data_IF_357143932729
#
_entry.id   IF_357143932729
#
_cell.length_a   1.000
_cell.length_b   1.000
_cell.length_c   1.000
_cell.angle_alpha   90.00
_cell.angle_beta   90.00
_cell.angle_gamma   90.00
#
_symmetry.space_group_name_H-M   'P 1'
#
loop_
_entity.id
_entity.type
_entity.pdbx_description
1 polymer ?
#
# COMPACT_ATOMS: atom_id res chain seq x y z
N UNK A 1 -6.33 26.96 -23.96
CA UNK A 1 -5.34 27.77 -24.95
C UNK A 1 -3.84 27.47 -24.36
N UNK A 2 -3.19 27.44 -23.68
CA UNK A 2 -1.85 26.96 -22.90
C UNK A 2 -2.14 25.68 -22.81
N UNK A 3 -3.23 24.61 -22.12
CA UNK A 3 -2.92 23.21 -22.74
C UNK A 3 -3.20 22.95 -23.65
N UNK A 4 -3.71 23.42 -25.00
CA UNK A 4 -4.10 22.56 -26.24
C UNK A 4 -2.36 23.34 -27.46
N UNK A 5 -1.82 24.24 -26.69
CA UNK A 5 -0.59 23.92 -27.31
C UNK A 5 0.77 23.14 -26.70
N UNK A 6 0.26 22.50 -25.15
CA UNK A 6 0.86 22.06 -24.43
C UNK A 6 0.44 20.23 -24.81
N UNK A 7 -0.84 20.02 -24.86
CA UNK A 7 -1.26 18.79 -25.51
C UNK A 7 -0.33 18.39 -27.04
N UNK A 8 -0.67 19.53 -28.07
CA UNK A 8 0.04 19.18 -29.04
C UNK A 8 1.50 18.81 -29.20
N UNK A 9 2.05 19.84 -28.41
CA UNK A 9 3.39 19.36 -28.14
C UNK A 9 4.10 18.20 -27.79
N UNK A 10 3.22 17.62 -26.34
CA UNK A 10 3.10 16.23 -25.75
C UNK A 10 2.80 15.09 -27.11
N UNK A 11 1.73 15.52 -27.68
CA UNK A 11 1.88 14.79 -28.60
C UNK A 11 2.66 14.21 -29.91
N UNK A 12 3.17 15.67 -30.74
CA UNK A 12 4.29 15.09 -31.18
C UNK A 12 5.85 14.72 -30.46
N UNK A 13 5.77 14.65 -29.40
CA UNK A 13 6.45 14.13 -28.88
C UNK A 13 6.51 12.59 -29.09
N UNK A 14 5.15 12.35 -28.32
CA UNK A 14 4.66 10.67 -28.39
C UNK A 14 4.52 10.35 -29.83
N UNK A 15 4.52 10.88 -30.69
CA UNK A 15 4.67 10.36 -32.18
C UNK A 15 5.92 9.80 -31.99
N UNK A 16 7.04 10.30 -31.63
CA UNK A 16 8.61 9.82 -31.77
C UNK A 16 8.77 8.61 -30.72
N UNK A 17 8.13 8.69 -29.73
CA UNK A 17 8.77 8.37 -28.24
C UNK A 17 7.80 7.02 -28.37
N UNK A 18 7.03 6.75 -28.59
CA UNK A 18 5.73 6.04 -28.30
C UNK A 18 6.19 4.23 -29.55
N UNK A 19 6.63 4.70 -29.95
CA UNK A 19 7.01 3.61 -31.72
C UNK A 19 8.18 2.70 -31.07
N UNK A 20 8.77 2.97 -30.39
CA UNK A 20 10.06 2.31 -29.77
C UNK A 20 8.99 1.12 -28.26
N UNK A 21 8.60 2.06 -27.56
CA UNK A 21 7.93 1.53 -26.57
C UNK A 21 6.91 0.00 -27.05
N UNK A 22 6.06 0.76 -28.04
CA UNK A 22 5.08 -0.71 -28.65
C UNK A 22 5.70 -1.39 -29.62
N UNK A 23 6.53 -1.19 -30.16
CA UNK A 23 7.66 -2.26 -30.13
C UNK A 23 8.27 -3.37 -29.46
N UNK A 24 8.75 -2.45 -28.10
CA UNK A 24 9.02 -3.53 -27.04
C UNK A 24 7.85 -4.23 -26.38
N UNK A 25 6.48 -3.64 -26.44
CA UNK A 25 5.20 -4.29 -26.00
C UNK A 25 5.10 -5.50 -26.64
N UNK A 26 5.31 -5.14 -28.04
CA UNK A 26 4.82 -6.09 -29.08
C UNK A 26 5.93 -7.71 -29.19
N UNK A 27 7.23 -6.98 -28.74
CA UNK A 27 8.24 -8.05 -28.68
C UNK A 27 8.15 -8.84 -27.63
N UNK A 28 7.56 -8.56 -26.29
CA UNK A 28 7.24 -9.17 -25.66
C UNK A 28 5.76 -10.14 -25.19
N UNK A 29 4.89 -9.79 -26.20
CA UNK A 29 4.12 -9.83 -26.29
C UNK A 29 4.05 -11.72 -27.33
N UNK A 30 4.64 -11.31 -28.20
CA UNK A 30 5.23 -12.28 -29.29
C UNK A 30 6.10 -13.32 -28.72
N UNK A 31 7.07 -12.91 -27.91
CA UNK A 31 7.83 -14.05 -26.86
C UNK A 31 7.20 -14.59 -25.80
N UNK A 32 6.21 -14.45 -25.69
CA UNK A 32 5.49 -15.14 -24.29
C UNK A 32 4.54 -16.56 -25.78
N UNK A 33 3.90 -15.76 -26.86
CA UNK A 33 3.66 -16.62 -27.42
C UNK A 33 4.09 -18.30 -27.97
N UNK A 34 5.55 -17.75 -28.26
CA UNK A 34 6.39 -18.60 -28.44
C UNK A 34 7.35 -19.48 -27.79
N UNK A 35 7.98 -18.80 -26.62
CA UNK A 35 8.18 -19.45 -25.51
C UNK A 35 7.95 -20.47 -24.95
N UNK A 36 6.50 -20.81 -25.07
CA UNK A 36 6.13 -21.91 -23.95
C UNK A 36 5.14 -21.30 -23.00
N UNK A 37 4.20 -22.45 -22.61
CA UNK A 37 3.04 -21.74 -21.60
C UNK A 37 3.72 -21.53 -20.00
N UNK A 38 4.82 -22.47 -19.70
CA UNK A 38 5.32 -21.86 -18.55
C UNK A 38 6.10 -20.25 -18.43
N UNK A 39 7.41 -20.50 -19.53
CA UNK A 39 7.43 -19.17 -19.73
C UNK A 39 6.90 -17.83 -19.69
N UNK A 40 5.44 -18.23 -20.55
CA UNK A 40 4.43 -17.23 -20.74
C UNK A 40 3.73 -16.97 -19.08
N UNK A 41 3.53 -18.03 -18.56
CA UNK A 41 3.07 -17.49 -17.03
C UNK A 41 4.14 -17.42 -16.17
N UNK A 42 5.18 -17.02 -15.97
CA UNK A 42 6.38 -16.80 -15.04
C UNK A 42 6.79 -14.99 -15.67
N UNK A 43 6.15 -14.99 -16.69
CA UNK A 43 6.67 -13.39 -17.70
C UNK A 43 5.19 -12.80 -17.21
N UNK A 44 4.18 -13.44 -17.28
CA UNK A 44 2.90 -12.49 -17.25
C UNK A 44 3.04 -12.09 -15.22
N UNK A 45 3.07 -13.24 -14.41
CA UNK A 45 3.29 -12.67 -13.21
C UNK A 45 4.39 -11.55 -12.52
N UNK A 46 5.25 -11.60 -13.32
CA UNK A 46 6.62 -11.11 -12.64
C UNK A 46 6.74 -9.72 -13.55
N UNK A 47 5.68 -9.66 -14.71
CA UNK A 47 5.64 -8.17 -15.05
C UNK A 47 3.87 -7.62 -14.37
N UNK A 48 3.39 -8.55 -14.15
CA UNK A 48 1.98 -7.93 -13.67
C UNK A 48 2.80 -7.47 -12.15
N UNK A 49 3.89 -7.70 -11.59
CA UNK A 49 3.73 -7.16 -10.06
C UNK A 49 4.75 -5.57 -10.38
N UNK A 50 5.54 -5.92 -11.39
CA UNK A 50 6.32 -4.85 -11.93
C UNK A 50 5.65 -3.36 -12.55
N UNK A 51 4.29 -3.64 -12.75
CA UNK A 51 3.76 -2.64 -13.46
C UNK A 51 2.69 -2.10 -12.44
N UNK A 52 2.54 -2.59 -10.95
CA UNK A 52 1.30 -2.20 -9.81
C UNK A 52 1.90 -0.92 -9.33
N UNK A 53 3.27 -0.53 -9.48
CA UNK A 53 3.42 0.67 -8.84
C UNK A 53 3.20 1.54 -9.30
N UNK A 54 3.36 1.61 -10.71
CA UNK A 54 2.59 2.29 -11.76
C UNK A 54 0.96 2.52 -12.10
N UNK A 55 0.54 1.66 -11.36
CA UNK A 55 -0.74 1.26 -11.81
C UNK A 55 -1.49 0.44 -13.39
N UNK A 56 -0.12 0.18 -14.61
CA UNK A 56 0.25 0.10 -15.18
C UNK A 56 -0.70 -1.69 -15.77
N UNK A 57 -0.59 -2.64 -14.30
CA UNK A 57 -1.28 -3.85 -14.18
C UNK A 57 -2.34 -3.42 -14.55
N UNK A 58 -3.29 -2.62 -14.81
CA UNK A 58 -4.38 -2.79 -15.41
C UNK A 58 -4.18 -2.49 -17.13
N UNK A 59 -3.28 -1.83 -17.73
CA UNK A 59 -3.45 -2.51 -19.00
C UNK A 59 -2.87 -4.08 -19.34
N UNK A 60 -2.32 -4.54 -18.89
CA UNK A 60 -1.19 -5.76 -18.82
C UNK A 60 -2.42 -6.63 -18.65
N UNK A 61 -2.57 -7.39 -17.78
CA UNK A 61 -3.76 -8.40 -17.54
C UNK A 61 -4.73 -8.50 -18.53
N UNK A 62 -5.50 -7.00 -19.12
CA UNK A 62 -6.75 -7.85 -19.97
C UNK A 62 -6.44 -8.14 -21.36
N UNK A 63 -5.30 -8.06 -21.58
CA UNK A 63 -4.68 -8.57 -22.97
C UNK A 63 -4.96 -10.14 -22.58
N UNK A 64 -4.26 -10.87 -21.73
CA UNK A 64 -4.18 -11.99 -21.23
C UNK A 64 -5.83 -12.73 -21.54
N UNK A 65 -6.44 -12.16 -20.28
CA UNK A 65 -7.67 -12.40 -19.58
C UNK A 65 -8.99 -12.52 -20.55
N UNK A 66 -8.56 -11.10 -21.59
CA UNK A 66 -9.91 -10.76 -22.54
C UNK A 66 -9.18 -11.24 -24.28
N UNK A 67 -8.17 -11.31 -24.38
CA UNK A 67 -8.19 -11.34 -25.81
C UNK A 67 -6.91 -12.70 -25.69
N UNK A 68 -6.45 -13.02 -24.80
CA UNK A 68 -5.17 -14.03 -25.07
C UNK A 68 -5.94 -15.85 -25.27
N UNK A 69 -5.79 -16.36 -26.77
CA UNK A 69 -6.44 -17.77 -27.10
C UNK A 69 -7.50 -17.72 -27.58
N UNK A 70 -8.07 -18.63 -28.01
CA UNK A 70 -9.16 -18.84 -28.65
C UNK A 70 -9.51 -20.25 -28.34
N UNK A 71 -10.87 -20.01 -28.33
CA UNK A 71 -12.09 -21.55 -27.83
C UNK A 71 -13.40 -21.03 -28.67
N UNK A 72 -14.12 -22.27 -29.83
CA UNK A 72 -15.14 -22.47 -29.96
C UNK A 72 -15.94 -23.46 -28.64
N UNK A 73 -16.97 -22.64 -28.54
CA UNK A 73 -18.02 -22.79 -27.51
C UNK A 73 -18.92 -23.37 -28.28
N UNK A 74 -20.08 -24.41 -27.76
CA UNK A 74 -20.84 -25.15 -28.24
C UNK A 74 -21.98 -24.37 -29.08
N UNK A 75 -21.89 -23.33 -29.36
CA UNK A 75 -23.23 -22.77 -30.14
C UNK A 75 -21.99 -22.13 -31.38
N UNK A 76 -20.65 -22.39 -31.23
CA UNK A 76 -20.36 -22.06 -32.94
C UNK A 76 -19.38 -20.73 -32.61
N UNK A 77 -19.48 -20.01 -31.67
CA UNK A 77 -19.19 -19.15 -31.37
C UNK A 77 -17.60 -18.58 -30.51
N UNK A 78 -16.51 -18.22 -31.43
CA UNK A 78 -15.22 -17.54 -31.14
C UNK A 78 -15.26 -16.72 -29.73
N UNK A 79 -14.77 -17.50 -28.90
CA UNK A 79 -14.34 -16.61 -27.73
C UNK A 79 -13.14 -16.73 -27.34
N UNK A 80 -12.34 -15.76 -27.14
CA UNK A 80 -11.13 -14.88 -26.83
C UNK A 80 -11.04 -14.78 -25.32
N UNK A 81 -9.46 -14.91 -24.75
CA UNK A 81 -9.08 -14.71 -23.49
C UNK A 81 -9.29 -15.78 -22.53
N UNK A 82 -8.27 -15.81 -21.71
CA UNK A 82 -7.91 -17.09 -20.80
C UNK A 82 -9.58 -16.87 -19.67
N UNK A 83 -9.88 -15.95 -19.30
CA UNK A 83 -10.95 -15.53 -17.86
C UNK A 83 -12.40 -16.35 -19.19
N UNK A 84 -12.18 -15.66 -20.29
CA UNK A 84 -13.35 -15.65 -21.19
C UNK A 84 -13.78 -17.42 -20.94
N UNK A 85 -12.63 -17.56 -21.94
CA UNK A 85 -12.17 -18.84 -22.46
C UNK A 85 -12.61 -20.31 -21.08
N UNK A 86 -12.36 -19.79 -19.94
CA UNK A 86 -12.49 -20.58 -18.64
C UNK A 86 -14.01 -20.91 -18.50
N UNK A 87 -14.82 -19.94 -18.51
CA UNK A 87 -16.12 -19.80 -18.27
C UNK A 87 -17.31 -20.00 -19.09
N UNK A 88 -16.68 -20.28 -20.48
CA UNK A 88 -17.07 -20.73 -21.67
C UNK A 88 -16.76 -22.55 -21.54
N UNK A 89 -15.56 -22.76 -21.15
CA UNK A 89 -15.51 -24.05 -20.92
C UNK A 89 -16.21 -24.69 -20.00
N UNK A 90 -16.10 -24.08 -18.67
CA UNK A 90 -17.62 -24.51 -17.64
C UNK A 90 -18.78 -24.34 -17.83
N UNK A 91 -19.00 -23.55 -18.71
CA UNK A 91 -20.76 -23.66 -19.08
C UNK A 91 -20.71 -24.84 -20.40
N UNK A 92 -19.68 -25.00 -21.35
CA UNK A 92 -19.90 -26.14 -22.26
C UNK A 92 -19.97 -27.30 -21.33
N UNK A 93 -19.16 -27.43 -19.96
CA UNK A 93 -18.63 -28.76 -19.34
C UNK A 93 -17.67 -29.38 -19.98
N UNK A 94 -16.77 -28.89 -20.79
CA UNK A 94 -15.67 -29.81 -21.12
C UNK A 94 -14.70 -29.49 -19.94
N UNK A 95 -13.52 -30.58 -20.52
CA UNK A 95 -12.26 -30.31 -19.63
C UNK A 95 -11.63 -28.68 -20.09
N UNK A 96 -11.12 -28.41 -18.83
CA UNK A 96 -10.57 -27.14 -18.59
C UNK A 96 -9.35 -26.66 -18.90
N UNK A 97 -8.74 -25.78 -19.85
CA UNK A 97 -7.39 -25.61 -20.62
C UNK A 97 -7.12 -24.37 -20.48
N UNK A 98 -7.92 -23.81 -19.88
CA UNK A 98 -8.13 -21.90 -19.32
C UNK A 98 -7.23 -21.95 -18.16
N UNK A 99 -7.14 -20.57 -17.96
CA UNK A 99 -7.13 -20.87 -16.58
C UNK A 99 -5.51 -20.39 -15.96
N UNK A 100 -4.66 -20.47 -16.69
CA UNK A 100 -3.12 -20.47 -16.83
C UNK A 100 -2.82 -18.85 -16.28
N UNK A 101 -3.68 -17.77 -16.71
CA UNK A 101 -2.87 -16.22 -16.17
C UNK A 101 -3.41 -15.96 -15.57
N UNK A 102 -4.40 -16.92 -14.15
CA UNK A 102 -5.06 -16.44 -12.95
C UNK A 102 -5.03 -17.46 -11.87
N UNK A 103 -4.52 -18.82 -12.06
CA UNK A 103 -3.88 -19.63 -11.42
C UNK A 103 -2.96 -19.01 -10.11
N UNK A 104 -1.77 -18.12 -10.50
CA UNK A 104 -0.65 -17.85 -10.16
C UNK A 104 -1.23 -16.93 -9.01
N UNK A 105 -2.82 -16.18 -9.16
CA UNK A 105 -2.95 -15.11 -8.32
C UNK A 105 -3.37 -15.72 -6.69
N UNK A 106 -3.73 -16.73 -6.73
CA UNK A 106 -4.55 -17.46 -5.22
C UNK A 106 -3.62 -18.20 -4.58
N UNK A 107 -2.23 -19.03 -4.81
CA UNK A 107 -1.31 -18.93 -4.18
C UNK A 107 -0.53 -17.96 -3.55
N UNK A 108 -0.50 -16.90 -4.16
CA UNK A 108 0.19 -15.65 -3.88
C UNK A 108 -0.32 -14.92 -2.76
N UNK A 109 -1.77 -14.93 -3.10
CA UNK A 109 -2.92 -13.45 -2.27
C UNK A 109 -3.11 -14.95 -0.81
N UNK A 110 -3.37 -16.37 -0.89
CA UNK A 110 -3.71 -16.68 0.26
C UNK A 110 -2.74 -17.13 1.13
N UNK A 111 -1.17 -16.81 0.60
CA UNK A 111 0.02 -17.89 1.33
C UNK A 111 1.20 -16.87 1.28
N UNK A 112 1.46 -16.38 0.26
CA UNK A 112 3.01 -15.52 0.08
C UNK A 112 2.87 -14.15 0.44
N UNK A 113 1.49 -13.49 0.31
CA UNK A 113 1.48 -12.37 0.98
C UNK A 113 1.22 -12.00 2.81
N UNK A 114 0.37 -13.36 3.23
CA UNK A 114 0.78 -13.25 4.68
C UNK A 114 1.62 -13.91 5.21
N UNK A 115 2.76 -14.24 4.48
CA UNK A 115 3.80 -14.55 4.80
C UNK A 115 4.83 -13.34 4.94
N UNK A 116 4.71 -12.51 3.97
CA UNK A 116 4.90 -11.21 3.87
C UNK A 116 4.94 -10.43 4.85
N UNK A 117 3.46 -10.60 5.41
CA UNK A 117 3.05 -9.76 6.33
C UNK A 117 3.41 -10.30 7.77
N UNK A 118 3.84 -11.66 7.58
CA UNK A 118 4.27 -12.07 9.11
C UNK A 118 5.94 -11.91 9.08
N UNK A 119 6.62 -11.89 8.60
CA UNK A 119 8.28 -11.62 8.11
C UNK A 119 8.00 -9.96 8.67
N UNK A 120 7.41 -8.98 8.12
CA UNK A 120 7.29 -7.62 8.34
C UNK A 120 6.82 -7.58 10.04
N UNK A 121 5.72 -8.13 10.37
CA UNK A 121 5.96 -8.05 11.82
C UNK A 121 7.18 -8.71 12.93
N UNK A 122 7.44 -9.61 11.97
CA UNK A 122 9.12 -10.21 13.13
C UNK A 122 9.48 -9.49 13.37
N UNK A 123 9.72 -8.73 12.17
CA UNK A 123 10.89 -7.67 12.22
C UNK A 123 11.25 -6.36 12.68
N UNK A 124 9.59 -6.19 13.42
CA UNK A 124 9.49 -4.79 13.74
C UNK A 124 9.96 -4.47 15.04
N UNK A 125 10.46 -3.26 15.33
CA UNK A 125 11.27 -2.93 16.47
C UNK A 125 9.98 -3.23 17.98
N UNK A 126 10.67 -3.55 18.94
CA UNK A 126 9.33 -3.98 20.23
C UNK A 126 8.46 -3.10 19.93
N UNK A 127 8.71 -1.28 20.33
CA UNK A 127 8.04 -0.43 20.38
C UNK A 127 7.16 -0.21 19.13
N UNK A 128 6.88 -0.79 18.03
CA UNK A 128 6.20 -0.47 17.19
C UNK A 128 5.53 -1.72 16.99
N UNK A 129 5.59 -2.60 17.32
CA UNK A 129 5.32 -4.29 17.61
C UNK A 129 3.97 -4.27 17.30
N UNK A 130 3.10 -3.43 18.64
CA UNK A 130 1.53 -3.20 18.32
C UNK A 130 1.26 -2.84 17.10
N UNK A 131 1.24 -1.81 16.92
CA UNK A 131 0.99 -1.21 15.97
C UNK A 131 1.15 -1.84 14.12
N UNK A 132 2.07 -2.36 14.05
CA UNK A 132 2.44 -3.20 12.91
C UNK A 132 1.53 -4.63 12.95
N UNK A 133 1.26 -5.18 14.07
CA UNK A 133 0.38 -6.41 13.96
C UNK A 133 -0.70 -6.01 13.43
N UNK A 134 -1.39 -4.86 13.98
CA UNK A 134 -2.46 -4.19 13.36
C UNK A 134 -2.88 -4.43 11.82
N UNK A 135 -1.50 -3.29 11.79
CA UNK A 135 -1.99 -3.09 10.16
C UNK A 135 -1.63 -4.67 8.76
N UNK A 136 -0.46 -5.44 9.62
CA UNK A 136 -0.38 -6.48 9.17
C UNK A 136 -1.28 -7.94 8.63
N UNK A 137 -1.82 -8.02 10.06
CA UNK A 137 -3.09 -9.04 9.88
C UNK A 137 -3.88 -8.66 9.16
N UNK A 138 -4.35 -7.13 9.07
CA UNK A 138 -5.72 -6.64 9.13
C UNK A 138 -5.61 -6.77 7.62
N UNK A 139 -4.47 -6.31 7.02
CA UNK A 139 -4.25 -6.72 5.43
C UNK A 139 -4.24 -8.06 5.15
N UNK A 140 -3.21 -9.23 5.45
CA UNK A 140 -3.22 -10.51 5.17
C UNK A 140 -4.61 -10.65 5.28
N UNK A 141 -5.59 -10.75 6.29
CA UNK A 141 -6.83 -11.42 5.81
C UNK A 141 -7.71 -10.52 5.30
N UNK A 142 -7.36 -9.16 4.44
CA UNK A 142 -7.74 -8.88 3.41
C UNK A 142 -7.25 -9.04 2.20
N UNK A 143 -6.64 -9.57 2.35
CA UNK A 143 -5.28 -10.53 1.03
C UNK A 143 -5.73 -12.00 1.19
N UNK A 144 -6.09 -12.95 2.35
CA UNK A 144 -6.54 -14.22 2.08
C UNK A 144 -8.07 -13.97 1.45
N UNK A 145 -8.75 -13.50 2.09
CA UNK A 145 -10.72 -13.40 1.79
C UNK A 145 -10.45 -12.80 0.35
N UNK A 146 -10.54 -11.82 0.15
CA UNK A 146 -10.74 -10.93 -1.13
C UNK A 146 -9.99 -10.49 -2.22
N UNK A 147 -8.35 -11.04 -1.81
CA UNK A 147 -7.38 -10.95 -3.02
C UNK A 147 -6.80 -9.94 -3.27
N UNK A 148 -7.18 -8.84 -2.28
CA UNK A 148 -6.50 -7.35 -2.13
C UNK A 148 -4.86 -7.55 -1.60
N UNK A 149 -3.92 -7.23 -2.32
CA UNK A 149 -2.79 -6.89 -1.61
C UNK A 149 -2.11 -6.01 -1.43
N UNK A 150 -2.61 -4.71 -2.09
CA UNK A 150 -1.60 -3.48 -1.58
C UNK A 150 -1.61 -2.92 -0.54
N UNK A 151 -2.92 -3.29 0.41
CA UNK A 151 -2.21 -2.96 1.76
C UNK A 151 -1.33 -3.36 2.06
N UNK A 152 -0.80 -4.87 1.64
CA UNK A 152 0.33 -5.08 2.71
C UNK A 152 1.76 -4.48 1.97
N UNK A 153 1.51 -4.79 0.01
CA UNK A 153 2.88 -4.85 -0.82
C UNK A 153 2.81 -2.91 -0.64
N UNK A 154 2.34 -1.99 -0.79
CA UNK A 154 2.10 -0.61 -0.82
C UNK A 154 3.10 -0.18 0.75
N UNK A 155 3.03 -1.00 2.06
CA UNK A 155 3.51 -1.31 2.76
C UNK A 155 5.56 -0.97 2.81
N UNK A 156 5.67 -1.57 1.73
CA UNK A 156 7.31 -1.73 2.04
C UNK A 156 8.02 -1.28 0.25
N UNK A 157 6.66 -1.36 -0.66
CA UNK A 157 7.14 -1.24 -2.33
C UNK A 157 8.20 0.47 -2.20
N UNK A 158 7.78 1.28 -2.22
CA UNK A 158 8.26 2.81 -1.84
C UNK A 158 9.96 2.46 -0.85
N UNK A 159 9.26 1.85 0.15
CA UNK A 159 10.67 1.51 1.51
C UNK A 159 11.92 0.94 1.17
N UNK A 160 11.42 -0.15 0.43
CA UNK A 160 12.40 -1.70 0.35
C UNK A 160 12.08 -1.78 -1.04
N UNK A 161 12.51 -1.22 -1.75
CA UNK A 161 12.25 -1.79 -3.57
C UNK A 161 12.63 -2.88 -3.67
N UNK A 162 13.44 -2.79 -3.36
CA UNK A 162 14.62 -4.53 -3.54
C UNK A 162 13.75 -5.58 -3.18
N UNK A 163 13.12 -5.75 -1.87
CA UNK A 163 12.04 -6.66 -1.34
C UNK A 163 11.22 -6.35 -2.13
N UNK A 164 10.39 -5.71 -3.13
CA UNK A 164 9.82 -5.47 -4.31
C UNK A 164 10.11 -6.18 -5.41
N UNK A 165 11.06 -5.99 -5.81
CA UNK A 165 11.94 -6.66 -6.78
C UNK A 165 12.09 -8.55 -6.49
N UNK A 166 12.34 -8.63 -5.37
CA UNK A 166 12.40 -9.98 -5.16
C UNK A 166 10.62 -10.80 -5.08
N UNK A 167 9.70 -9.78 -4.41
CA UNK A 167 8.09 -10.47 -4.58
C UNK A 167 7.98 -10.57 -5.88
N UNK A 168 8.06 -9.60 -7.23
CA UNK A 168 7.98 -9.41 -8.53
C UNK A 168 9.00 -11.22 -9.17
N UNK A 169 9.72 -11.40 -8.63
CA UNK A 169 10.59 -12.18 -9.11
C UNK A 169 10.18 -14.01 -8.66
N UNK A 170 9.51 -13.95 -7.29
CA UNK A 170 9.16 -15.23 -6.59
C UNK A 170 7.61 -15.42 -7.01
N UNK A 171 6.89 -14.05 -7.54
CA UNK A 171 5.33 -13.94 -8.28
C UNK A 171 5.56 -14.51 -9.23
N UNK A 172 6.24 -14.17 -10.53
CA UNK A 172 6.49 -15.24 -11.27
C UNK A 172 6.65 -16.98 -11.35
N UNK A 173 7.61 -16.93 -9.99
CA UNK A 173 7.88 -18.30 -10.16
C UNK A 173 7.08 -19.20 -9.56
N UNK A 174 6.14 -18.77 -8.64
CA UNK A 174 4.63 -18.63 -8.50
C UNK A 174 3.88 -19.65 -9.79
N UNK A 175 3.53 -18.63 -10.36
CA UNK A 175 2.69 -19.16 -11.83
C UNK A 175 3.20 -19.88 -12.65
N UNK A 176 4.98 -19.52 -12.99
CA UNK A 176 5.55 -21.36 -13.18
C UNK A 176 4.75 -22.21 -12.66
N UNK A 177 4.82 -22.28 -11.35
CA UNK A 177 4.58 -23.38 -11.00
C UNK A 177 3.43 -23.99 -11.05
N UNK A 178 2.40 -23.24 -10.65
CA UNK A 178 0.90 -23.61 -11.06
C UNK A 178 0.64 -23.74 -12.84
N UNK A 179 1.55 -23.32 -13.81
CA UNK A 179 1.07 -23.89 -14.82
C UNK A 179 2.40 -25.44 -15.27
N UNK A 180 3.41 -25.74 -14.28
CA UNK A 180 3.81 -26.91 -14.28
C UNK A 180 3.01 -28.10 -13.70
N UNK A 181 2.53 -27.83 -12.78
CA UNK A 181 1.23 -28.75 -12.28
C UNK A 181 0.60 -28.74 -12.73
N UNK A 182 -0.08 -27.81 -14.11
CA UNK A 182 -1.49 -27.95 -14.77
C UNK A 182 -2.07 -27.52 -13.87
N UNK A 183 -2.20 -26.33 -12.71
CA UNK A 183 -3.41 -26.10 -12.55
C UNK A 183 -3.82 -25.06 -12.90
N UNK A 184 -5.30 -25.37 -13.17
CA UNK A 184 -6.61 -23.97 -13.83
C UNK A 184 -7.25 -23.52 -13.33
N UNK A 185 -7.31 -22.32 -12.67
CA UNK A 185 -8.43 -22.31 -11.66
C UNK A 185 -9.10 -20.30 -12.56
N UNK A 186 -10.43 -20.43 -12.20
CA UNK A 186 -10.93 -19.03 -12.38
C UNK A 186 -11.04 -18.14 -11.64
N UNK A 187 -10.88 -16.75 -12.33
CA UNK A 187 -11.20 -15.47 -11.60
C UNK A 187 -12.29 -14.59 -11.74
N UNK A 188 -13.65 -14.22 -10.59
CA UNK A 188 -14.25 -13.10 -10.83
C UNK A 188 -13.87 -11.83 -10.64
N UNK A 189 -12.73 -12.09 -9.04
CA UNK A 189 -12.43 -10.91 -8.91
C UNK A 189 -11.16 -10.11 -8.96
N UNK A 190 -10.60 -11.20 -7.63
CA UNK A 190 -9.09 -11.09 -7.55
C UNK A 190 -8.41 -12.32 -7.16
N UNK A 191 -8.37 -13.39 -6.82
CA UNK A 191 -8.44 -14.35 -6.66
C UNK A 191 -7.81 -15.06 -5.14
N UNK A 192 -8.45 -14.22 -4.42
CA UNK A 192 -8.79 -15.10 -3.03
C UNK A 192 -9.45 -16.07 -2.68
N UNK A 193 -9.62 -16.60 -1.54
CA UNK A 193 -10.34 -17.52 -1.45
C UNK A 193 -11.74 -17.51 -1.83
N UNK A 194 -12.15 -16.52 -1.71
CA UNK A 194 -14.09 -16.82 -2.26
C UNK A 194 -13.60 -16.87 -4.09
N UNK A 195 -13.45 -16.54 -4.76
CA UNK A 195 -12.79 -16.86 -5.82
C UNK A 195 -12.34 -18.09 -6.34
N UNK A 196 -11.13 -19.24 -5.44
CA UNK A 196 -10.76 -20.09 -5.51
C UNK A 196 -11.78 -21.29 -5.11
N UNK A 197 -12.67 -21.11 -3.92
CA UNK A 197 -13.67 -21.95 -3.30
C UNK A 197 -14.81 -21.44 -4.98
N UNK A 198 -14.99 -20.94 -5.23
CA UNK A 198 -16.17 -20.55 -6.54
C UNK A 198 -15.38 -21.22 -8.03
N UNK A 199 -14.28 -20.96 -7.94
CA UNK A 199 -13.61 -21.29 -10.12
C UNK A 199 -12.82 -22.51 -9.39
N UNK A 200 -12.19 -22.88 -8.28
CA UNK A 200 -11.43 -23.93 -8.02
C UNK A 200 -12.14 -25.09 -7.51
N UNK A 201 -12.48 -24.75 -6.20
CA UNK A 201 -13.06 -26.03 -5.78
C UNK A 201 -14.17 -26.34 -6.09
N UNK A 202 -15.30 -25.38 -5.95
CA UNK A 202 -16.71 -26.30 -6.34
C UNK A 202 -16.88 -26.66 -8.31
N UNK A 203 -16.34 -26.15 -8.90
CA UNK A 203 -15.95 -26.79 -10.30
C UNK A 203 -15.22 -27.93 -10.70
N UNK A 204 -14.48 -28.15 -9.13
CA UNK A 204 -13.40 -29.16 -9.30
C UNK A 204 -12.55 -28.83 -10.77
N UNK A 205 -12.07 -27.55 -10.53
CA UNK A 205 -11.33 -27.06 -11.65
C UNK A 205 -9.57 -28.17 -11.69
N UNK A 206 -9.10 -28.37 -12.72
CA UNK A 206 -7.86 -29.21 -13.00
C UNK A 206 -6.48 -28.63 -11.79
N UNK A 207 -6.76 -29.83 -11.19
CA UNK A 207 -5.24 -29.66 -10.22
C UNK A 207 -5.63 -28.65 -9.03
N UNK A 208 -7.06 -27.84 -8.97
CA UNK A 208 -7.19 -27.34 -7.74
C UNK A 208 -6.45 -27.45 -6.36
N UNK A 209 -6.67 -28.25 -5.92
CA UNK A 209 -5.96 -28.55 -4.99
C UNK A 209 -4.21 -28.53 -4.46
N UNK A 210 -3.55 -28.24 -5.37
CA UNK A 210 -2.17 -28.01 -5.72
C UNK A 210 -2.16 -26.32 -5.26
N UNK A 211 -2.77 -25.51 -5.19
CA UNK A 211 -2.75 -24.15 -4.70
C UNK A 211 -2.18 -24.50 -2.92
N UNK A 212 -2.32 -25.45 -2.35
CA UNK A 212 -2.09 -25.63 -0.68
C UNK A 212 -0.76 -25.93 -0.68
N UNK A 213 -0.10 -27.45 -1.45
CA UNK A 213 1.61 -27.44 -1.56
C UNK A 213 2.13 -26.23 -2.20
N UNK A 214 2.10 -25.60 -3.15
CA UNK A 214 2.17 -24.73 -3.69
C UNK A 214 2.34 -23.26 -2.84
N UNK A 215 1.69 -23.56 -2.23
CA UNK A 215 1.52 -21.63 -1.39
C UNK A 215 2.40 -21.99 -0.08
N UNK A 216 1.37 -23.04 0.55
CA UNK A 216 2.91 -23.15 1.72
C UNK A 216 4.19 -23.36 1.22
N UNK A 217 4.76 -23.81 0.68
CA UNK A 217 6.17 -24.11 0.43
C UNK A 217 6.85 -22.68 -0.04
N UNK A 218 5.31 -22.07 -1.44
CA UNK A 218 6.38 -20.45 -1.68
C UNK A 218 6.12 -19.76 -0.57
N UNK A 219 4.92 -19.85 0.21
CA UNK A 219 4.82 -18.83 1.73
C UNK A 219 6.04 -19.27 3.01
N UNK A 220 6.76 -20.32 2.82
CA UNK A 220 7.75 -20.65 3.76
C UNK A 220 9.34 -19.74 2.90
N UNK A 221 9.28 -20.05 1.53
CA UNK A 221 10.29 -19.02 0.76
C UNK A 221 10.77 -17.93 1.40
N UNK A 222 8.77 -17.09 1.17
CA UNK A 222 8.73 -15.57 0.91
C UNK A 222 8.93 -16.00 2.75
N UNK A 223 8.77 -15.91 3.15
CA UNK A 223 8.93 -15.61 4.58
C UNK A 223 10.57 -15.84 4.93
N UNK A 224 11.22 -16.78 4.60
CA UNK A 224 12.48 -17.08 5.32
C UNK A 224 13.35 -15.82 4.01
N UNK A 225 12.79 -15.85 2.79
CA UNK A 225 13.82 -14.86 1.87
C UNK A 225 13.63 -13.00 2.58
N UNK A 226 12.06 -13.10 2.73
CA UNK A 226 11.90 -11.54 2.85
C UNK A 226 12.58 -11.62 4.85
N UNK A 227 12.50 -12.07 5.60
CA UNK A 227 12.88 -12.57 7.02
C UNK A 227 14.62 -11.73 6.56
N UNK A 228 15.07 -12.63 5.51
CA UNK A 228 16.78 -12.80 5.95
C UNK A 228 17.12 -11.31 4.86
N UNK A 229 16.29 -11.20 3.82
CA UNK A 229 16.87 -9.72 3.00
C UNK A 229 16.50 -8.55 4.26
N UNK A 230 15.35 -8.40 4.76
CA UNK A 230 15.20 -7.44 5.62
C UNK A 230 16.35 -7.29 6.89
N UNK A 231 16.68 -8.82 7.49
CA UNK A 231 17.85 -8.71 8.61
C UNK A 231 19.01 -8.30 7.88
N UNK A 232 19.15 -9.15 6.65
CA UNK A 232 21.03 -9.02 6.04
C UNK A 232 21.01 -7.24 5.85
N UNK A 233 20.21 -6.55 5.39
CA UNK A 233 20.25 -5.23 4.41
C UNK A 233 19.67 -4.11 5.37
N UNK A 234 19.14 -4.29 6.52
CA UNK A 234 18.79 -3.81 7.91
C UNK A 234 17.46 -2.75 6.76
N UNK A 235 16.61 -3.64 6.03
CA UNK A 235 15.43 -1.99 5.03
C UNK A 235 14.59 -2.14 6.15
N UNK A 236 14.33 -0.31 5.96
CA UNK A 236 13.76 0.09 7.09
C UNK A 236 12.27 -0.26 6.90
N UNK A 237 11.53 -1.73 6.76
CA UNK A 237 10.38 -1.91 6.37
C UNK A 237 9.15 -1.26 7.63
N UNK A 238 8.21 -1.62 7.72
CA UNK A 238 6.72 -0.67 8.93
C UNK A 238 7.67 -1.16 10.34
N UNK A 239 7.41 -0.24 10.90
CA UNK A 239 8.17 -0.38 12.56
C UNK A 239 9.23 -0.80 12.90
N UNK A 240 10.52 -0.56 11.57
CA UNK A 240 11.61 -0.24 11.75
C UNK A 240 12.15 0.78 12.03
N UNK A 241 11.54 2.09 11.49
CA UNK A 241 12.06 3.68 11.25
C UNK A 241 12.68 3.65 12.52
N UNK A 242 13.32 4.63 12.32
CA UNK A 242 14.71 5.37 13.64
C UNK A 242 13.76 6.26 14.35
N UNK A 243 13.63 6.42 15.74
CA UNK A 243 12.68 7.60 16.15
C UNK A 243 13.68 8.48 16.16
N UNK A 244 14.48 8.98 15.28
CA UNK A 244 15.08 10.55 15.88
C UNK A 244 13.79 11.31 14.66
N UNK A 245 13.15 10.92 13.88
CA UNK A 245 12.12 11.63 13.99
C UNK A 245 10.84 12.25 14.34
N UNK A 246 10.86 11.30 15.60
CA UNK A 246 9.68 10.77 16.79
C UNK A 246 10.82 11.71 17.80
N UNK A 247 11.33 11.61 18.25
CA UNK A 247 11.91 12.40 19.58
C UNK A 247 12.14 14.12 18.86
N UNK A 248 12.96 14.26 17.91
CA UNK A 248 12.96 15.48 17.34
C UNK A 248 11.45 16.70 16.97
N UNK A 249 10.30 15.45 16.78
CA UNK A 249 9.01 15.87 16.47
C UNK A 249 8.31 16.11 17.98
N UNK A 250 8.72 15.57 18.80
CA UNK A 250 7.88 15.88 19.82
C UNK A 250 9.01 16.67 21.04
N UNK A 251 10.40 16.81 20.69
CA UNK A 251 10.95 18.37 21.67
C UNK A 251 10.54 19.37 20.54
N UNK A 252 10.43 19.40 19.42
CA UNK A 252 9.85 20.89 18.45
C UNK A 252 8.79 21.26 18.67
N UNK A 253 7.11 19.56 18.66
CA UNK A 253 6.21 20.13 19.43
C UNK A 253 6.49 20.44 20.93
N UNK A 254 7.25 19.91 22.34
CA UNK A 254 6.68 20.53 22.75
C UNK A 254 7.26 22.01 23.33
N UNK A 255 8.42 22.05 22.65
CA UNK A 255 9.26 23.54 22.45
C UNK A 255 7.86 24.28 22.05
N UNK A 256 7.55 24.31 21.08
CA UNK A 256 6.40 24.94 20.16
C UNK A 256 5.14 24.99 21.09
N UNK A 257 4.34 24.32 21.85
CA UNK A 257 3.40 24.02 22.54
C UNK A 257 4.04 25.20 23.89
N UNK A 258 5.23 24.98 24.36
CA UNK A 258 5.66 25.92 25.46
C UNK A 258 5.57 27.29 25.32
N UNK A 259 6.73 27.48 24.26
CA UNK A 259 6.42 29.22 23.28
C UNK A 259 4.92 29.55 23.05
N UNK A 260 3.74 28.43 22.25
CA UNK A 260 2.49 28.82 22.53
C UNK A 260 2.17 29.42 23.89
N UNK A 261 2.22 28.87 24.78
CA UNK A 261 2.17 28.96 26.59
C UNK A 261 2.14 30.21 26.50
N UNK A 262 3.42 30.69 26.66
CA UNK A 262 4.63 31.83 26.64
C UNK A 262 3.54 33.17 26.09
N UNK A 263 3.61 32.84 24.65
CA UNK A 263 3.45 34.09 23.82
C UNK A 263 1.63 34.44 24.39
N UNK A 264 0.64 33.31 24.96
CA UNK A 264 -0.57 33.64 25.54
C UNK A 264 0.05 34.20 27.10
N UNK A 265 0.71 34.19 27.96
CA UNK A 265 0.81 35.11 29.11
C UNK A 265 0.82 33.91 30.54
N UNK A 266 1.19 32.66 29.67
CA UNK A 266 1.35 31.43 30.15
C UNK A 266 -0.12 30.77 30.61
N UNK A 267 -0.07 29.66 31.28
CA UNK A 267 -1.26 28.47 31.41
C UNK A 267 -2.29 29.30 32.13
N UNK A 268 -1.68 29.89 33.66
CA UNK A 268 -2.53 31.29 34.39
C UNK A 268 -3.56 32.06 33.65
N UNK A 269 -2.69 32.57 32.00
CA UNK A 269 -3.89 33.61 31.80
C UNK A 269 -4.51 32.67 31.24
N UNK A 270 -4.98 32.07 30.77
CA UNK A 270 -5.69 31.07 29.54
C UNK A 270 -7.03 30.56 30.68
N UNK A 271 -7.80 31.02 30.15
CA UNK A 271 -9.84 30.17 31.20
C UNK A 271 -9.98 28.85 30.03
N UNK A 272 -10.68 29.15 28.63
CA UNK A 272 -10.99 28.50 27.91
C UNK A 272 -9.97 28.13 26.62
N UNK A 273 -9.62 26.80 26.63
CA UNK A 273 -8.81 26.16 24.72
C UNK A 273 -9.73 25.64 24.14
N UNK A 274 -10.20 26.21 23.17
CA UNK A 274 -10.65 25.71 22.08
C UNK A 274 -9.92 25.31 20.49
N UNK A 275 -10.30 24.46 19.74
CA UNK A 275 -10.03 24.79 18.63
C UNK A 275 -10.93 24.38 17.54
N UNK A 276 -11.01 24.77 16.58
CA UNK A 276 -11.51 24.36 14.89
C UNK A 276 -10.56 23.95 14.47
N UNK A 277 -10.62 23.95 12.59
CA UNK A 277 -9.97 22.38 12.58
C UNK A 277 -8.87 23.30 12.00
N UNK A 278 -8.43 24.85 11.69
CA UNK A 278 -7.87 25.70 11.12
C UNK A 278 -7.10 26.60 12.19
N UNK A 279 -8.35 26.93 13.49
CA UNK A 279 -8.06 27.67 13.95
C UNK A 279 -7.69 27.09 15.65
N UNK A 280 -6.69 27.88 16.89
CA UNK A 280 -7.17 27.62 18.04
C UNK A 280 -7.58 28.72 18.53
N UNK A 281 -8.58 28.83 19.50
CA UNK A 281 -9.08 29.69 20.31
C UNK A 281 -9.08 29.88 21.61
N UNK A 282 -8.41 30.60 22.14
CA UNK A 282 -7.82 30.82 23.67
C UNK A 282 -8.32 32.25 23.98
N UNK A 283 -9.28 32.07 25.22
CA UNK A 283 -9.84 32.87 26.00
C UNK A 283 -9.03 33.54 27.15
N UNK A 284 -8.53 35.28 27.12
CA UNK A 284 -7.71 35.21 27.86
C UNK A 284 -8.16 36.15 29.06
N UNK A 285 -7.60 36.09 30.41
CA UNK A 285 -8.25 37.29 31.60
C UNK A 285 -7.50 38.34 31.27
N UNK A 286 -6.21 38.66 30.56
CA UNK A 286 -5.41 39.45 30.61
C UNK A 286 -4.47 39.67 29.22
N UNK A 287 -5.24 40.64 28.20
CA UNK A 287 -5.02 40.73 26.84
C UNK A 287 -3.47 41.22 26.58
N UNK A 288 -3.33 41.95 27.33
CA UNK A 288 -1.99 42.57 26.91
C UNK A 288 -0.66 41.40 27.65
N UNK A 289 -0.73 40.81 27.81
CA UNK A 289 0.10 39.38 28.17
C UNK A 289 0.12 38.55 27.01
N UNK A 290 -0.86 39.02 25.96
CA UNK A 290 -0.26 38.15 24.73
C UNK A 290 0.27 38.84 23.68
N UNK A 291 1.59 38.04 23.59
CA UNK A 291 2.47 38.49 22.05
C UNK A 291 2.00 37.55 20.75
N UNK A 292 1.22 38.63 20.44
CA UNK A 292 1.05 38.40 19.05
C UNK A 292 1.61 38.22 17.99
N UNK A 293 3.30 39.18 17.68
CA UNK A 293 4.51 38.45 17.29
C UNK A 293 4.89 36.90 17.39
N UNK A 294 5.30 37.39 18.88
CA UNK A 294 5.41 35.33 19.21
C UNK A 294 4.79 34.78 18.37
N UNK A 295 3.59 34.59 18.61
CA UNK A 295 2.44 34.23 17.82
C UNK A 295 2.48 33.40 16.36
N UNK A 296 3.03 34.88 15.62
CA UNK A 296 3.02 34.38 14.21
C UNK A 296 4.64 33.93 14.32
N UNK A 297 5.52 34.03 14.82
CA UNK A 297 6.77 33.52 14.77
C UNK A 297 7.08 32.36 15.06
N UNK A 298 6.08 31.84 15.84
CA UNK A 298 5.78 29.94 16.04
C UNK A 298 4.93 29.60 15.17
N UNK A 299 4.75 30.39 14.02
CA UNK A 299 3.77 29.20 12.71
C UNK A 299 2.18 30.26 12.96
N UNK A 300 1.73 30.77 12.97
CA UNK A 300 0.53 31.12 13.20
C UNK A 300 0.35 32.22 11.95
N UNK A 301 -0.44 31.83 11.23
CA UNK A 301 -0.47 32.48 9.86
C UNK A 301 -1.33 34.05 10.13
N UNK A 302 -2.08 34.42 11.20
CA UNK A 302 -2.73 35.03 11.52
C UNK A 302 -3.22 34.69 12.75
N UNK A 303 -3.36 36.33 13.63
CA UNK A 303 -4.20 35.93 14.75
C UNK A 303 -4.64 37.10 15.06
N UNK A 304 -6.21 37.03 15.54
CA UNK A 304 -7.20 37.99 15.25
C UNK A 304 -8.23 38.05 16.93
N UNK A 305 -8.11 39.10 17.17
CA UNK A 305 -8.88 39.22 18.58
C UNK A 305 -9.92 39.87 18.68
N UNK A 306 -11.13 39.25 19.28
CA UNK A 306 -12.53 38.79 18.97
C UNK A 306 -12.82 39.19 21.16
N UNK A 307 -12.89 40.28 21.56
CA UNK A 307 -13.42 40.24 22.96
C UNK A 307 -11.97 39.63 23.55
N UNK A 308 -12.43 39.03 24.76
CA UNK A 308 -11.20 38.58 25.19
C UNK A 308 -10.71 36.94 24.73
N UNK A 309 -11.18 36.47 23.35
CA UNK A 309 -10.92 35.36 22.75
C UNK A 309 -9.93 35.70 21.37
N UNK A 310 -8.61 35.17 21.99
CA UNK A 310 -7.59 35.04 20.79
C UNK A 310 -7.97 33.98 20.12
N UNK A 311 -7.91 34.14 18.38
CA UNK A 311 -7.29 33.19 17.21
C UNK A 311 -6.60 33.41 16.68
N UNK A 312 -5.75 31.62 16.59
CA UNK A 312 -4.45 31.93 16.17
C UNK A 312 -4.73 31.26 14.83
N UNK A 313 -4.35 31.10 14.02
CA UNK A 313 -4.43 30.26 12.75
C UNK A 313 -3.16 29.22 12.57
N UNK A 314 -2.95 28.08 12.82
CA UNK A 314 -2.23 27.12 12.40
C UNK A 314 -2.53 25.75 12.01
N UNK A 315 -3.84 26.21 11.13
CA UNK A 315 -4.11 24.87 10.44
C UNK A 315 -4.21 23.87 10.57
N UNK A 316 -3.87 22.81 9.74
CA UNK A 316 -4.45 21.05 10.20
C UNK A 316 -3.80 21.14 11.60
N UNK A 317 -2.91 22.02 12.30
CA UNK A 317 -1.87 21.32 13.61
C UNK A 317 -3.16 21.48 14.70
N UNK A 318 -4.37 22.56 14.26
CA UNK A 318 -4.99 23.53 15.55
C UNK A 318 -5.77 22.74 16.36
N UNK A 319 -6.13 21.24 16.27
CA UNK A 319 -6.74 20.55 17.61
C UNK A 319 -5.83 19.33 18.32
N UNK A 320 -4.84 19.56 17.34
CA UNK A 320 -3.13 18.36 18.20
C UNK A 320 -2.72 19.58 19.31
N UNK A 321 -2.85 20.96 18.82
CA UNK A 321 -2.26 21.91 19.55
C UNK A 321 -3.21 22.21 21.03
N UNK A 322 -4.36 21.89 20.66
CA UNK A 322 -5.22 21.98 21.92
C UNK A 322 -5.23 20.87 22.87
N UNK A 323 -4.97 20.13 22.40
CA UNK A 323 -4.98 18.51 23.63
C UNK A 323 -4.06 18.79 23.83
N UNK A 324 -2.36 19.28 23.30
CA UNK A 324 -1.44 19.37 24.10
C UNK A 324 -1.09 20.06 25.23
N UNK A 325 -1.47 21.82 24.67
CA UNK A 325 -1.70 22.28 25.91
C UNK A 325 -2.73 22.10 27.05
N UNK A 326 -4.07 21.37 26.72
CA UNK A 326 -4.64 20.88 27.94
C UNK A 326 -4.03 19.73 28.31
N UNK A 327 -2.99 18.86 28.03
CA UNK A 327 -2.40 17.88 28.61
C UNK A 327 -1.39 18.51 29.58
N UNK A 328 -0.63 19.23 29.14
CA UNK A 328 -0.13 20.34 30.29
C UNK A 328 -0.28 21.06 31.38
N UNK A 329 -1.65 21.85 30.81
CA UNK A 329 -2.38 22.18 31.96
C UNK A 329 -3.40 21.33 33.43
N UNK A 330 -3.26 20.06 32.61
CA UNK A 330 -4.26 19.06 33.27
C UNK A 330 -3.25 18.43 34.51
N UNK A 331 -2.01 18.25 34.07
CA UNK A 331 -0.41 17.60 34.51
C UNK A 331 0.86 18.88 34.55
N UNK A 332 0.60 20.13 35.43
CA UNK A 332 1.73 20.62 35.62
C UNK A 332 3.20 20.09 36.01
N UNK A 333 3.84 19.80 35.06
CA UNK A 333 5.54 19.29 35.76
C UNK A 333 6.16 20.05 36.71
N UNK A 334 6.17 19.60 38.16
CA UNK A 334 6.43 20.03 39.27
C UNK A 334 8.13 20.18 38.62
N UNK A 335 8.56 21.79 38.31
CA UNK A 335 10.11 21.72 38.33
C UNK A 335 10.17 22.20 39.88
N UNK A 336 10.69 21.21 40.59
CA UNK A 336 12.10 21.21 41.58
C UNK A 336 13.23 21.19 40.50
N UNK A 337 14.19 22.17 40.32
CA UNK A 337 15.46 21.93 40.10
C UNK A 337 16.06 21.34 42.09
N UNK A 338 16.78 20.46 41.86
CA UNK A 338 17.12 20.11 43.47
C UNK A 338 18.40 20.86 43.61
N UNK A 339 19.17 21.89 44.29
CA UNK A 339 20.33 22.35 44.02
C UNK A 339 21.11 21.16 43.90
N UNK A 340 22.25 20.85 43.41
CA UNK A 340 23.35 19.75 43.55
C UNK A 340 24.54 20.69 44.27
N UNK A 341 24.64 19.60 45.84
CA UNK A 341 25.88 19.87 46.47
C UNK A 341 26.40 18.39 46.28
#
# INVERSE_FOLDING_TARGET
IVTSFAALFVGLVMAVVWPPVQHLINGLSNTMTVQGPGVSAFLFGFVERLLIPFGLNHVWWPTFWLQFGEYVNKAGQVVHGDQLIFFAQLKDQVPITAGTFMAGLTPIKMFCIPAIALAIYRCASPENIARVKGIMLSGAITSIVCGITEPIEFSFLFVAPVLYGIHAVLAGLVFLLMEWFSVHIGLSFSGGLIDYLFFGVLPRAPHWYMVFPVGLVMGAVYYVLFTFAIRRWNLLTPGREVEETAVAQESEQNDLVSGIILAYGGLGNMTSIEACMSRLRIDVTDKTLVDKALLKQLGAAGVVEVGNNIQSVFGMKSDRLKEAIRAIKAHPVSGHCEPIH
#
